data_IF_902077221934
#
_entry.id   IF_902077221934
#
_cell.length_a   1.000
_cell.length_b   1.000
_cell.length_c   1.000
_cell.angle_alpha   90.00
_cell.angle_beta   90.00
_cell.angle_gamma   90.00
#
_symmetry.space_group_name_H-M   'P 1'
#
loop_
_entity.id
_entity.type
_entity.pdbx_description
1 polymer ?
#
# COMPACT_ATOMS: atom_id res chain seq x y z
N UNK A 1 -29.44 25.00 61.85
CA UNK A 1 -29.54 25.95 60.19
C UNK A 1 -28.65 24.82 59.41
N UNK A 2 -28.44 23.62 58.73
CA UNK A 2 -27.30 22.97 57.94
C UNK A 2 -28.02 23.25 56.28
N UNK A 3 -27.25 24.01 55.61
CA UNK A 3 -27.28 24.26 54.54
C UNK A 3 -26.83 22.72 53.58
N UNK A 4 -27.76 22.04 53.35
CA UNK A 4 -27.52 21.11 52.73
C UNK A 4 -27.76 21.14 50.68
N UNK A 5 -26.24 20.77 50.48
CA UNK A 5 -25.62 21.52 49.23
C UNK A 5 -25.74 20.73 48.65
N UNK A 6 -27.23 19.72 47.61
CA UNK A 6 -26.62 19.06 46.60
C UNK A 6 -25.33 19.08 45.58
N UNK A 7 -24.84 18.32 45.60
CA UNK A 7 -24.11 18.34 44.06
C UNK A 7 -24.78 17.57 43.03
N UNK A 8 -25.32 18.07 42.01
CA UNK A 8 -25.71 17.69 40.41
C UNK A 8 -24.66 17.27 40.11
N UNK A 9 -23.86 15.66 40.19
CA UNK A 9 -22.82 15.28 39.40
C UNK A 9 -24.02 15.02 37.82
N UNK A 10 -23.59 16.18 36.87
CA UNK A 10 -23.80 15.89 35.53
C UNK A 10 -22.59 15.24 35.13
N UNK A 11 -23.39 14.12 35.09
CA UNK A 11 -22.41 12.63 34.05
C UNK A 11 -22.36 13.06 32.40
N UNK A 12 -21.23 14.12 32.05
CA UNK A 12 -20.83 14.58 30.57
C UNK A 12 -20.37 13.07 29.76
N UNK A 13 -21.73 12.61 29.03
CA UNK A 13 -20.90 11.28 28.09
C UNK A 13 -20.39 11.93 27.37
N UNK A 14 -19.06 11.87 27.11
CA UNK A 14 -18.39 12.22 25.86
C UNK A 14 -18.84 11.25 24.83
N UNK A 15 -19.56 11.87 23.85
CA UNK A 15 -19.64 10.62 22.12
C UNK A 15 -18.45 10.12 21.95
N UNK A 16 -17.92 9.09 22.12
CA UNK A 16 -16.69 8.44 21.35
C UNK A 16 -16.45 8.50 20.03
N UNK A 17 -15.55 9.74 19.68
CA UNK A 17 -15.89 9.81 18.09
C UNK A 17 -15.32 8.48 17.11
N UNK A 18 -15.96 8.32 16.72
CA UNK A 18 -15.43 7.35 15.99
C UNK A 18 -14.97 7.57 14.45
N UNK A 19 -13.63 7.42 14.34
CA UNK A 19 -13.32 7.98 13.33
C UNK A 19 -13.50 7.28 12.43
N UNK A 20 -14.32 7.84 11.26
CA UNK A 20 -15.06 7.66 10.11
C UNK A 20 -13.72 7.34 9.06
N UNK A 21 -13.05 6.09 8.46
CA UNK A 21 -12.34 5.57 8.10
C UNK A 21 -12.48 5.71 6.60
N UNK A 22 -12.70 6.73 5.82
CA UNK A 22 -12.84 6.62 4.24
C UNK A 22 -11.66 6.24 3.35
N UNK A 23 -12.35 4.98 2.56
CA UNK A 23 -11.50 4.53 1.48
C UNK A 23 -11.11 5.94 0.64
N UNK A 24 -9.53 5.97 0.35
CA UNK A 24 -8.54 6.65 -0.33
C UNK A 24 -8.47 6.38 -1.57
N UNK A 25 -8.46 6.90 -2.54
CA UNK A 25 -7.44 6.60 -3.74
C UNK A 25 -6.39 7.39 -3.72
N UNK A 26 -5.06 6.76 -3.87
CA UNK A 26 -3.64 6.96 -3.87
C UNK A 26 -3.39 7.07 -5.29
N UNK A 27 -2.87 7.64 -6.26
CA UNK A 27 -2.75 7.47 -7.68
C UNK A 27 -1.06 7.78 -7.18
N UNK A 28 -0.65 6.64 -8.71
CA UNK A 28 0.78 6.23 -8.93
C UNK A 28 1.06 6.62 -10.39
N UNK A 29 1.99 7.48 -10.53
CA UNK A 29 2.50 7.66 -11.90
C UNK A 29 3.84 6.97 -12.49
N UNK A 30 4.04 6.53 -13.64
CA UNK A 30 4.45 5.61 -14.38
C UNK A 30 5.72 7.27 -15.06
N UNK A 31 6.78 6.77 -14.08
CA UNK A 31 7.90 8.17 -14.86
C UNK A 31 8.71 7.62 -15.77
N UNK A 32 9.69 9.08 -16.50
CA UNK A 32 10.10 9.43 -17.24
C UNK A 32 11.71 7.95 -16.73
N UNK A 33 12.00 7.61 -15.85
CA UNK A 33 13.32 7.08 -15.04
C UNK A 33 12.66 5.42 -15.16
N UNK A 34 11.75 4.89 -15.64
CA UNK A 34 11.51 3.64 -15.49
C UNK A 34 11.36 2.96 -14.38
N UNK A 35 10.53 4.19 -13.25
CA UNK A 35 9.87 3.88 -12.07
C UNK A 35 8.31 4.26 -11.65
N UNK A 36 7.81 4.02 -10.23
CA UNK A 36 6.61 4.25 -9.93
C UNK A 36 6.83 5.91 -9.26
N UNK A 37 6.44 6.87 -9.36
CA UNK A 37 6.27 7.97 -8.73
C UNK A 37 6.10 7.74 -6.71
N UNK A 38 5.36 6.56 -6.42
CA UNK A 38 5.34 5.99 -5.19
C UNK A 38 5.97 4.52 -5.24
N UNK A 39 7.43 4.18 -4.88
CA UNK A 39 8.27 3.39 -4.69
C UNK A 39 7.23 2.54 -3.39
N UNK A 40 7.34 2.79 -2.41
CA UNK A 40 6.39 2.62 -1.25
C UNK A 40 5.21 3.12 -1.03
N UNK A 41 4.61 2.65 -0.74
CA UNK A 41 2.88 3.04 -0.13
C UNK A 41 2.60 2.56 0.82
N UNK A 42 1.77 3.57 2.02
CA UNK A 42 1.31 2.85 2.61
C UNK A 42 -0.07 3.12 2.92
N UNK A 43 -1.44 2.50 3.45
CA UNK A 43 -2.68 2.76 3.05
C UNK A 43 -3.64 1.77 3.82
N UNK A 44 -4.84 2.10 4.32
CA UNK A 44 -5.31 1.31 5.18
C UNK A 44 -6.45 0.50 4.35
N UNK A 45 -6.91 -0.78 5.30
CA UNK A 45 -7.66 -1.48 4.60
C UNK A 45 -9.19 -0.79 3.77
N UNK A 46 -9.38 -1.22 2.50
CA UNK A 46 -10.55 -0.25 1.58
C UNK A 46 -9.97 0.52 0.62
N UNK A 47 -8.58 1.13 1.03
CA UNK A 47 -8.56 1.79 -0.08
C UNK A 47 -7.88 1.29 -1.10
N UNK A 48 -7.36 2.41 -2.91
CA UNK A 48 -7.07 1.77 -3.70
C UNK A 48 -6.27 2.77 -4.21
N UNK A 49 -5.72 1.94 -5.21
CA UNK A 49 -4.00 2.21 -5.33
C UNK A 49 -4.57 2.43 -7.15
N UNK A 50 -4.31 3.55 -7.54
CA UNK A 50 -4.49 3.93 -9.31
C UNK A 50 -3.37 4.36 -9.88
N UNK A 51 -3.20 3.00 -11.12
CA UNK A 51 -1.58 3.35 -11.71
C UNK A 51 -2.26 4.30 -12.79
N UNK A 52 -1.29 5.28 -13.33
CA UNK A 52 -1.44 6.42 -14.02
C UNK A 52 -0.44 6.40 -15.43
N UNK A 53 -1.13 5.98 -16.67
CA UNK A 53 0.35 5.87 -18.05
C UNK A 53 0.61 6.83 -18.33
N UNK A 54 1.24 8.24 -17.27
CA UNK A 54 1.83 9.11 -18.10
C UNK A 54 3.48 9.08 -18.56
N UNK A 55 3.62 7.68 -18.51
CA UNK A 55 4.87 7.83 -19.30
C UNK A 55 4.38 6.05 -19.95
N UNK A 56 4.63 6.34 -21.22
CA UNK A 56 4.38 5.05 -22.46
C UNK A 56 5.38 4.05 -22.21
N UNK A 57 4.93 2.62 -22.13
CA UNK A 57 6.06 1.47 -22.32
C UNK A 57 6.03 0.64 -20.74
N UNK A 58 4.79 0.93 -19.66
CA UNK A 58 4.75 0.33 -18.87
C UNK A 58 3.62 -0.03 -18.37
N UNK A 59 3.47 -0.56 -16.86
CA UNK A 59 2.32 -1.88 -16.35
C UNK A 59 2.58 -1.87 -15.25
N UNK A 60 1.95 -2.81 -14.86
CA UNK A 60 2.04 -3.68 -13.37
C UNK A 60 1.59 -4.93 -13.39
N UNK A 61 2.23 -5.40 -12.80
CA UNK A 61 2.52 -7.01 -12.37
C UNK A 61 2.59 -7.13 -11.04
N UNK A 62 1.67 -8.22 -10.36
CA UNK A 62 1.76 -8.57 -8.83
C UNK A 62 2.95 -9.98 -8.74
N UNK A 63 4.00 -9.58 -7.87
CA UNK A 63 4.66 -10.23 -7.55
C UNK A 63 4.64 -11.21 -6.60
N UNK A 64 4.23 -10.59 -5.82
CA UNK A 64 4.07 -11.05 -4.15
C UNK A 64 2.74 -10.56 -3.29
N UNK A 65 2.42 -11.21 -2.45
CA UNK A 65 1.20 -10.45 -1.69
C UNK A 65 0.71 -11.99 -0.80
N UNK A 66 -0.19 -11.49 0.28
CA UNK A 66 -1.29 -11.66 0.70
C UNK A 66 -2.41 -12.33 -0.62
N UNK A 67 -3.15 -13.53 -0.78
CA UNK A 67 -4.28 -13.74 -1.68
C UNK A 67 -3.99 -13.54 -3.11
N UNK A 68 -2.93 -13.62 -3.68
CA UNK A 68 -2.57 -13.55 -5.26
C UNK A 68 -3.78 -14.06 -5.93
N UNK A 69 -4.32 -14.79 -5.96
CA UNK A 69 -5.41 -15.30 -6.56
C UNK A 69 -6.95 -14.09 -6.97
N UNK A 70 -7.10 -13.42 -6.20
CA UNK A 70 -7.98 -12.39 -5.50
C UNK A 70 -7.64 -10.98 -6.85
N UNK A 71 -6.38 -11.13 -7.06
CA UNK A 71 -5.50 -10.18 -7.21
C UNK A 71 -5.42 -10.29 -8.58
N UNK A 72 -6.19 -8.82 -9.57
CA UNK A 72 -5.84 -9.50 -11.44
C UNK A 72 -3.83 -9.18 -11.13
N UNK A 73 -3.67 -10.54 -12.10
CA UNK A 73 -2.22 -10.65 -11.80
C UNK A 73 -1.18 -9.65 -12.70
N UNK A 74 -1.83 -9.05 -13.84
CA UNK A 74 -1.19 -8.10 -14.50
C UNK A 74 -1.92 -7.17 -15.40
N UNK A 75 -1.97 -5.51 -15.53
CA UNK A 75 -2.38 -4.71 -16.16
C UNK A 75 -1.94 -4.77 -17.69
N UNK A 76 -2.71 -4.30 -18.27
CA UNK A 76 -2.13 -3.69 -19.92
C UNK A 76 -1.06 -3.00 -19.64
N UNK A 77 0.07 -2.78 -20.97
CA UNK A 77 0.36 -2.14 -21.12
C UNK A 77 0.01 -0.58 -21.31
N UNK A 78 0.58 0.70 -20.57
CA UNK A 78 -0.19 1.81 -21.17
C UNK A 78 -1.53 2.21 -20.58
N UNK A 79 -2.32 0.88 -19.68
CA UNK A 79 -3.69 1.47 -19.35
C UNK A 79 -3.80 2.06 -18.02
N UNK A 80 -4.52 2.73 -17.71
CA UNK A 80 -4.83 3.34 -15.88
C UNK A 80 -5.40 1.99 -16.12
N UNK A 81 -4.71 0.93 -14.53
CA UNK A 81 -4.93 0.12 -13.50
C UNK A 81 -5.66 0.61 -12.41
N UNK A 82 -6.52 -0.10 -11.75
CA UNK A 82 -6.45 0.60 -10.30
C UNK A 82 -7.34 -1.01 -9.51
N UNK A 83 -6.81 -1.01 -8.42
CA UNK A 83 -7.46 -1.87 -7.62
C UNK A 83 -7.40 -1.58 -5.82
N UNK A 84 -8.36 -2.08 -5.56
CA UNK A 84 -8.49 -2.03 -4.42
C UNK A 84 -8.08 -3.18 -3.56
N UNK A 85 -7.52 -2.53 -1.79
CA UNK A 85 -6.84 -3.87 -1.31
C UNK A 85 -7.58 -3.72 -0.12
N UNK A 86 -8.06 -4.99 -0.24
CA UNK A 86 -8.69 -6.02 0.79
C UNK A 86 -8.14 -6.63 2.38
N UNK A 87 -7.28 -7.10 1.64
CA UNK A 87 -6.17 -8.15 2.94
C UNK A 87 -4.92 -7.18 3.22
N UNK A 88 -5.36 -7.15 4.28
CA UNK A 88 -3.45 -6.35 4.74
C UNK A 88 -2.53 -7.66 4.94
N UNK A 89 -1.41 -6.72 4.76
CA UNK A 89 -0.25 -7.21 4.42
C UNK A 89 0.82 -5.97 3.31
N UNK A 90 2.18 -6.84 2.77
CA UNK A 90 2.79 -6.28 2.09
C UNK A 90 2.43 -6.88 0.65
N UNK A 91 2.15 -5.97 -0.15
CA UNK A 91 2.20 -6.42 -1.89
C UNK A 91 3.65 -5.89 -2.49
N UNK A 92 4.25 -6.84 -3.24
CA UNK A 92 5.31 -6.50 -3.97
C UNK A 92 5.02 -6.54 -5.61
N UNK A 93 4.93 -5.49 -6.27
CA UNK A 93 4.51 -5.64 -8.20
C UNK A 93 5.58 -5.05 -8.60
N UNK A 94 5.65 -4.88 -9.87
CA UNK A 94 6.76 -4.80 -10.74
C UNK A 94 6.29 -4.54 -12.34
N UNK A 95 7.23 -3.71 -12.85
CA UNK A 95 6.52 -3.58 -14.57
C UNK A 95 7.43 -4.69 -15.04
N UNK A 96 6.70 -5.38 -16.04
CA UNK A 96 6.81 -6.46 -16.72
C UNK A 96 8.28 -6.46 -17.90
N UNK A 97 8.22 -5.54 -18.29
CA UNK A 97 9.19 -4.83 -19.35
C UNK A 97 10.29 -4.98 -18.69
N UNK A 98 10.33 -3.64 -17.53
CA UNK A 98 11.21 -3.06 -16.68
C UNK A 98 11.79 -3.47 -15.30
N UNK A 99 11.05 -4.97 -14.96
CA UNK A 99 11.04 -5.53 -13.18
C UNK A 99 12.53 -5.80 -13.42
N UNK A 100 13.34 -6.81 -14.48
CA UNK A 100 14.66 -6.93 -14.40
C UNK A 100 15.69 -5.87 -14.25
N UNK A 101 15.04 -4.78 -14.50
CA UNK A 101 15.88 -3.66 -14.27
C UNK A 101 15.47 -2.68 -13.12
N UNK A 102 14.71 -3.56 -12.17
CA UNK A 102 14.39 -2.91 -11.03
C UNK A 102 13.11 -1.78 -10.49
N UNK A 103 12.64 -1.74 -11.98
CA UNK A 103 11.23 -1.26 -11.61
C UNK A 103 9.92 -1.93 -10.43
N UNK A 104 10.05 -1.92 -9.41
CA UNK A 104 9.39 -2.53 -8.42
C UNK A 104 8.80 -0.96 -7.73
N UNK A 105 7.24 -1.31 -6.86
CA UNK A 105 7.02 -0.69 -5.95
C UNK A 105 6.42 -1.61 -5.22
N UNK A 106 6.15 -1.44 -3.84
CA UNK A 106 5.98 -1.80 -2.54
C UNK A 106 4.78 -0.76 -1.94
N UNK A 107 3.03 -2.49 -1.23
CA UNK A 107 2.59 -1.58 -0.81
C UNK A 107 2.68 -2.33 0.68
N UNK A 108 1.79 -1.23 1.67
CA UNK A 108 1.78 -1.91 3.02
C UNK A 108 0.28 -1.48 3.11
N UNK A 109 -0.84 -2.64 3.44
CA UNK A 109 -2.18 -2.62 3.94
C UNK A 109 -2.66 -2.96 5.16
N UNK A 110 -2.96 -1.80 5.69
CA UNK A 110 -3.14 -1.78 7.46
C UNK A 110 -1.71 -1.96 8.20
N UNK A 111 -0.62 -1.57 7.75
CA UNK A 111 0.58 -1.07 8.33
C UNK A 111 0.55 -2.78 8.89
N UNK A 112 0.27 -3.67 8.25
CA UNK A 112 0.71 -5.41 8.52
C UNK A 112 2.06 -5.56 7.79
N UNK A 113 3.02 -6.31 8.54
CA UNK A 113 4.23 -6.84 7.66
C UNK A 113 4.38 -7.56 7.90
N UNK A 114 2.97 -8.86 8.42
CA UNK A 114 2.81 -10.26 8.77
C UNK A 114 3.96 -11.43 7.40
N UNK A 115 3.97 -10.79 6.26
CA UNK A 115 4.37 -11.51 5.14
C UNK A 115 5.80 -11.20 4.58
N UNK A 116 6.27 -10.12 5.03
CA UNK A 116 7.61 -9.38 4.56
C UNK A 116 8.79 -10.30 4.50
N UNK A 117 8.75 -11.33 5.72
CA UNK A 117 10.31 -12.14 5.37
C UNK A 117 9.72 -13.39 4.09
N UNK A 118 8.58 -13.53 3.67
CA UNK A 118 8.68 -14.71 2.57
C UNK A 118 8.85 -13.26 1.36
N UNK A 119 8.38 -12.27 1.39
CA UNK A 119 9.12 -11.23 -0.12
C UNK A 119 10.25 -11.32 -0.46
N UNK A 120 11.36 -11.83 0.55
CA UNK A 120 13.01 -11.44 0.30
C UNK A 120 13.31 -13.17 -0.35
N UNK A 121 12.45 -14.49 -0.35
CA UNK A 121 12.52 -15.42 -1.42
C UNK A 121 11.76 -15.42 -2.46
N UNK A 122 11.19 -14.34 -3.29
CA UNK A 122 11.21 -14.66 -4.64
C UNK A 122 12.29 -14.12 -5.60
N UNK A 123 11.68 -15.27 -6.42
CA UNK A 123 13.25 -15.23 -7.70
C UNK A 123 12.82 -13.79 -8.34
N UNK A 124 13.85 -12.87 -8.75
CA UNK A 124 14.39 -11.67 -9.09
C UNK A 124 15.84 -11.72 -9.50
N UNK A 125 15.84 -11.32 -10.32
CA UNK A 125 17.18 -10.45 -11.31
C UNK A 125 17.64 -9.88 -9.87
N UNK A 126 19.40 -9.95 -10.11
CA UNK A 126 20.27 -9.58 -9.27
C UNK A 126 20.24 -8.22 -8.42
N UNK A 127 19.90 -7.11 -9.50
CA UNK A 127 19.33 -5.78 -9.79
C UNK A 127 17.66 -5.74 -8.85
N UNK A 128 16.84 -6.19 -9.36
CA UNK A 128 15.45 -6.03 -8.56
C UNK A 128 15.25 -6.65 -7.05
N UNK A 129 16.38 -7.95 -7.07
CA UNK A 129 16.39 -7.88 -5.45
C UNK A 129 17.24 -7.55 -4.91
N UNK A 130 18.25 -6.35 -5.45
CA UNK A 130 18.83 -4.92 -4.40
C UNK A 130 17.96 -4.22 -4.72
N UNK A 131 17.07 -3.77 -5.70
CA UNK A 131 16.10 -2.80 -5.25
C UNK A 131 14.47 -3.18 -4.35
N UNK A 132 14.75 -4.77 -3.94
CA UNK A 132 13.77 -5.15 -3.23
C UNK A 132 13.56 -4.69 -1.86
N UNK A 133 15.23 -4.94 -1.47
CA UNK A 133 15.81 -4.82 0.04
C UNK A 133 15.67 -3.51 -0.11
N UNK A 134 15.69 -2.51 -0.89
CA UNK A 134 15.81 -1.13 -0.14
C UNK A 134 14.45 -0.57 -0.10
N UNK A 135 13.64 -1.41 -1.17
CA UNK A 135 12.06 -1.01 -0.45
C UNK A 135 12.04 -1.75 0.72
N UNK A 136 12.31 -2.65 1.25
CA UNK A 136 11.88 -2.94 2.42
C UNK A 136 12.26 -2.52 3.54
N UNK A 137 13.45 -2.32 3.05
CA UNK A 137 14.26 -1.43 4.49
C UNK A 137 13.53 0.22 4.10
N UNK A 138 13.39 0.78 3.65
CA UNK A 138 12.38 2.11 3.45
C UNK A 138 11.40 1.80 4.35
N UNK A 139 10.48 0.87 3.91
CA UNK A 139 8.92 0.25 4.38
C UNK A 139 9.26 0.23 5.83
N UNK A 140 10.40 -0.07 6.52
CA UNK A 140 10.64 -0.49 8.23
C UNK A 140 10.99 0.96 8.64
N UNK A 141 11.91 1.58 8.21
CA UNK A 141 12.38 3.03 8.82
C UNK A 141 11.43 4.24 8.92
N UNK A 142 9.71 3.74 8.17
CA UNK A 142 9.06 5.39 8.87
C UNK A 142 7.63 4.27 9.54
#
# INVERSE_FOLDING_TARGET
>A
MKKLTLIFLTCLIFPSLSKVVLAETIQIEFTENDSYSLEVVRIEVGDTIEWLPTNKGHNVEFLAGPKMDLLPKRSKIDEVHSVVFKIPGVYVYGCTPHGSMGMLGLIIVGNDFHNIEKLKEIELSRVASSVLKRLIRVARAD
#
